data_IF_362715676040
#
_entry.id   IF_362715676040
#
_cell.length_a   1.000
_cell.length_b   1.000
_cell.length_c   1.000
_cell.angle_alpha   90.00
_cell.angle_beta   90.00
_cell.angle_gamma   90.00
#
_symmetry.space_group_name_H-M   'P 1'
#
loop_
_entity.id
_entity.type
_entity.pdbx_description
1 polymer ?
#
# COMPACT_ATOMS: atom_id res chain seq x y z
N UNK A 1 -19.84 8.77 -29.76
CA UNK A 1 -21.50 8.46 -30.31
C UNK A 1 -21.66 8.46 -31.81
N UNK A 2 -21.29 7.29 -32.52
CA UNK A 2 -20.76 6.92 -33.53
C UNK A 2 -20.55 5.89 -33.65
N UNK A 3 -21.29 4.77 -33.65
CA UNK A 3 -21.83 3.86 -34.48
C UNK A 3 -21.43 3.47 -35.93
N UNK A 4 -21.45 1.88 -35.66
CA UNK A 4 -21.91 1.39 -36.72
C UNK A 4 -21.39 1.46 -38.60
N UNK A 5 -20.86 0.59 -39.14
CA UNK A 5 -21.41 -0.19 -39.39
C UNK A 5 -20.44 -1.02 -41.01
N UNK A 6 -19.72 -2.40 -40.83
CA UNK A 6 -20.47 -3.52 -41.92
C UNK A 6 -20.33 -3.54 -43.22
N UNK A 7 -19.68 -4.45 -43.37
CA UNK A 7 -19.69 -5.17 -44.96
C UNK A 7 -19.93 -4.12 -46.47
N UNK A 8 -19.11 -5.36 -47.41
CA UNK A 8 -19.27 -5.68 -48.74
C UNK A 8 -18.22 -6.69 -49.46
N UNK A 9 -18.47 -7.81 -49.67
CA UNK A 9 -18.56 -8.47 -50.41
C UNK A 9 -18.36 -8.16 -51.76
N UNK A 10 -17.37 -8.72 -52.45
CA UNK A 10 -17.32 -9.09 -53.66
C UNK A 10 -15.76 -10.23 -54.30
N UNK A 11 -16.15 -10.97 -54.76
CA UNK A 11 -15.60 -11.91 -55.70
C UNK A 11 -15.72 -11.43 -56.97
N UNK A 12 -14.83 -11.79 -57.93
CA UNK A 12 -14.56 -12.46 -59.22
C UNK A 12 -13.04 -12.07 -59.73
N UNK A 13 -12.85 -13.79 -60.00
CA UNK A 13 -11.78 -14.30 -60.89
C UNK A 13 -11.31 -13.93 -62.22
N UNK A 14 -10.24 -13.40 -62.46
CA UNK A 14 -9.86 -13.23 -64.02
C UNK A 14 -8.46 -13.37 -64.16
N UNK A 15 -7.71 -14.91 -65.24
CA UNK A 15 -6.63 -15.72 -65.52
C UNK A 15 -5.90 -14.36 -66.32
N UNK A 16 -4.66 -14.73 -66.23
CA UNK A 16 -3.33 -14.61 -67.09
C UNK A 16 -2.28 -15.09 -66.93
N UNK A 17 -2.01 -16.02 -67.60
CA UNK A 17 -1.00 -16.95 -68.17
C UNK A 17 0.67 -16.16 -68.42
N UNK A 18 1.55 -16.46 -67.52
CA UNK A 18 2.64 -16.71 -67.52
C UNK A 18 3.75 -17.46 -67.12
N UNK A 19 4.15 -17.64 -68.12
CA UNK A 19 5.29 -19.20 -67.87
C UNK A 19 6.68 -18.82 -67.16
N UNK A 20 7.38 -19.28 -66.05
CA UNK A 20 8.23 -19.19 -65.46
C UNK A 20 8.61 -20.10 -64.50
N UNK A 21 9.58 -21.35 -64.68
CA UNK A 21 10.83 -21.46 -63.81
C UNK A 21 10.31 -22.72 -62.88
N UNK A 22 10.22 -23.78 -63.23
CA UNK A 22 10.41 -25.22 -61.95
C UNK A 22 11.27 -24.69 -61.02
N UNK A 23 10.69 -25.10 -59.81
CA UNK A 23 11.61 -25.70 -58.78
C UNK A 23 10.13 -25.72 -57.28
N UNK A 24 9.87 -26.57 -57.66
CA UNK A 24 8.94 -27.38 -56.53
C UNK A 24 9.73 -27.33 -55.04
N UNK A 25 10.02 -26.59 -54.00
CA UNK A 25 9.89 -27.14 -52.84
C UNK A 25 9.15 -27.49 -52.40
N UNK A 26 8.77 -29.11 -52.11
CA UNK A 26 7.44 -29.04 -50.90
C UNK A 26 8.02 -28.93 -49.86
N UNK A 27 8.20 -27.74 -49.02
CA UNK A 27 8.12 -27.65 -47.76
C UNK A 27 7.25 -28.44 -47.03
N UNK A 28 7.33 -29.68 -46.53
CA UNK A 28 7.06 -30.40 -45.51
C UNK A 28 6.66 -29.61 -44.21
N UNK A 29 6.22 -28.55 -43.82
CA UNK A 29 5.85 -28.05 -43.00
C UNK A 29 6.00 -29.17 -41.75
N UNK A 30 6.71 -29.23 -40.85
CA UNK A 30 6.52 -30.18 -39.64
C UNK A 30 5.62 -29.70 -38.99
N UNK A 31 3.98 -30.75 -38.72
CA UNK A 31 3.70 -30.27 -37.57
C UNK A 31 4.23 -29.69 -36.68
N UNK A 32 3.58 -28.10 -36.32
CA UNK A 32 3.84 -27.59 -35.55
C UNK A 32 2.86 -27.96 -34.12
N UNK A 33 3.25 -28.77 -33.55
CA UNK A 33 2.77 -29.23 -32.01
C UNK A 33 2.09 -28.38 -31.61
N UNK A 34 0.98 -27.66 -31.82
CA UNK A 34 -0.03 -27.11 -30.64
C UNK A 34 0.55 -27.02 -29.44
N UNK A 35 1.22 -25.89 -28.86
CA UNK A 35 1.87 -26.03 -27.65
C UNK A 35 0.81 -26.55 -26.35
N UNK A 36 1.10 -27.38 -26.01
CA UNK A 36 0.66 -28.32 -25.08
C UNK A 36 0.63 -27.50 -23.96
N UNK A 37 -1.01 -26.92 -23.59
CA UNK A 37 -0.81 -26.10 -22.50
C UNK A 37 -0.36 -26.89 -21.43
N UNK A 38 0.68 -26.10 -20.74
CA UNK A 38 1.07 -26.52 -19.61
C UNK A 38 -0.07 -25.95 -18.20
N UNK A 39 0.05 -26.97 -17.31
CA UNK A 39 -0.73 -26.89 -16.20
C UNK A 39 -0.94 -25.85 -15.94
N UNK A 40 -2.41 -24.77 -16.43
CA UNK A 40 -2.70 -23.78 -15.61
C UNK A 40 -2.68 -23.02 -14.74
N UNK A 41 -1.94 -21.96 -14.37
CA UNK A 41 -1.86 -21.46 -12.68
C UNK A 41 -3.20 -21.52 -12.17
N UNK A 42 -3.40 -21.91 -11.21
CA UNK A 42 -4.45 -22.15 -10.35
C UNK A 42 -4.66 -20.83 -9.39
N UNK A 43 -5.53 -20.16 -9.09
CA UNK A 43 -5.78 -19.33 -7.73
C UNK A 43 -5.22 -20.05 -6.32
N UNK A 44 -5.51 -21.15 -6.03
CA UNK A 44 -4.84 -21.84 -5.02
C UNK A 44 -3.49 -22.18 -5.08
N UNK A 45 -2.49 -22.13 -6.38
CA UNK A 45 -1.35 -22.11 -6.17
C UNK A 45 -0.65 -21.11 -6.04
N UNK A 46 -0.95 -20.47 -6.84
CA UNK A 46 -0.76 -18.65 -6.87
C UNK A 46 -0.45 -18.45 -5.87
N UNK A 47 -1.63 -18.38 -4.22
CA UNK A 47 -1.77 -17.96 -3.27
C UNK A 47 -0.61 -18.64 -2.85
N UNK A 48 -0.38 -20.23 -2.37
CA UNK A 48 0.65 -20.86 -1.80
C UNK A 48 2.55 -20.16 -2.18
N UNK A 49 2.10 -19.90 -3.57
CA UNK A 49 3.43 -19.62 -3.85
C UNK A 49 3.69 -17.82 -3.63
N UNK A 50 2.46 -17.07 -3.55
CA UNK A 50 2.84 -15.83 -2.69
C UNK A 50 3.41 -15.88 -1.93
N UNK A 51 2.45 -17.12 -0.47
CA UNK A 51 2.93 -17.15 1.03
C UNK A 51 4.29 -17.21 1.02
N UNK A 52 4.71 -17.96 0.25
CA UNK A 52 5.90 -18.79 0.11
C UNK A 52 7.44 -17.57 0.04
N UNK A 53 6.70 -16.95 -1.41
CA UNK A 53 7.83 -15.47 -1.50
C UNK A 53 7.73 -14.25 -0.08
N UNK A 54 6.66 -14.29 0.09
CA UNK A 54 6.34 -13.27 1.52
C UNK A 54 7.41 -13.80 2.88
N UNK A 55 7.55 -14.76 2.91
CA UNK A 55 8.42 -15.28 3.71
C UNK A 55 10.22 -15.41 3.34
N UNK A 56 10.28 -15.10 1.62
CA UNK A 56 11.84 -15.07 1.38
C UNK A 56 12.27 -13.72 1.56
N UNK A 57 11.14 -12.64 0.90
CA UNK A 57 11.22 -11.19 0.75
C UNK A 57 10.88 -10.49 1.80
N UNK A 58 10.66 -10.62 2.84
CA UNK A 58 10.63 -9.58 3.69
C UNK A 58 10.80 -8.48 3.95
N UNK A 59 12.27 -8.06 3.27
CA UNK A 59 12.65 -7.09 3.32
C UNK A 59 11.85 -5.97 2.30
N UNK A 60 12.12 -6.99 1.27
CA UNK A 60 11.17 -5.62 -0.18
C UNK A 60 9.91 -5.45 0.05
N UNK A 61 8.84 -6.81 1.10
CA UNK A 61 7.97 -6.08 1.86
C UNK A 61 8.17 -5.35 2.38
N UNK A 62 9.05 -5.02 3.29
CA UNK A 62 9.23 -3.96 4.59
C UNK A 62 8.75 -4.46 5.53
N UNK A 63 8.82 -6.14 5.55
CA UNK A 63 7.58 -6.87 6.35
C UNK A 63 8.45 -7.41 7.88
N UNK A 64 7.80 -7.20 8.85
CA UNK A 64 8.16 -7.76 9.83
C UNK A 64 8.36 -9.63 10.35
N UNK A 65 8.58 -10.27 11.33
CA UNK A 65 7.82 -11.35 11.78
C UNK A 65 6.67 -11.15 12.73
N UNK A 66 6.26 -9.86 13.00
CA UNK A 66 4.88 -9.51 13.45
C UNK A 66 3.82 -9.38 12.57
N UNK A 67 3.91 -9.01 11.19
CA UNK A 67 3.46 -9.09 10.00
C UNK A 67 2.88 -10.48 9.64
N UNK A 68 1.15 -10.48 9.52
CA UNK A 68 0.44 -11.83 9.08
C UNK A 68 -0.29 -11.35 7.56
N UNK A 69 -0.31 -11.72 6.75
CA UNK A 69 -0.65 -11.51 5.43
C UNK A 69 -1.78 -12.58 5.26
N UNK A 70 -3.65 -11.58 4.72
CA UNK A 70 -4.47 -12.31 4.38
C UNK A 70 -4.64 -11.84 3.09
N UNK A 71 -5.50 -13.13 2.20
CA UNK A 71 -6.04 -13.00 0.97
C UNK A 71 -7.18 -12.00 0.50
N UNK A 72 -6.84 -11.54 -0.12
CA UNK A 72 -7.75 -10.49 -1.04
C UNK A 72 -8.33 -11.51 -1.79
N UNK A 73 -7.71 -11.05 -3.24
CA UNK A 73 -7.94 -11.24 -4.47
C UNK A 73 -6.68 -12.07 -4.94
N UNK A 74 -6.90 -12.73 -6.00
CA UNK A 74 -5.81 -13.03 -6.70
C UNK A 74 -6.45 -13.11 -8.37
N UNK A 75 -5.40 -12.60 -9.41
CA UNK A 75 -5.45 -12.59 -10.61
C UNK A 75 -4.42 -13.67 -11.52
N UNK A 76 -4.93 -14.20 -12.03
CA UNK A 76 -3.99 -14.52 -13.30
C UNK A 76 -4.05 -14.91 -14.50
N UNK A 77 -2.79 -14.24 -14.63
CA UNK A 77 -2.45 -13.92 -16.71
C UNK A 77 -2.89 -14.85 -17.43
N UNK A 78 -3.42 -14.26 -18.34
CA UNK A 78 -3.07 -15.58 -20.09
C UNK A 78 -1.75 -16.35 -19.89
N UNK A 79 -0.39 -15.17 -19.71
CA UNK A 79 0.50 -15.37 -20.16
C UNK A 79 1.19 -17.09 -18.28
N UNK A 80 0.15 -16.97 -17.34
CA UNK A 80 0.70 -17.45 -16.36
C UNK A 80 1.21 -16.70 -15.40
N UNK A 81 1.02 -15.55 -15.54
CA UNK A 81 2.23 -14.71 -14.40
C UNK A 81 0.83 -14.74 -13.03
N UNK A 82 0.77 -14.54 -12.19
CA UNK A 82 0.37 -13.99 -11.02
C UNK A 82 0.10 -12.94 -10.44
N UNK A 83 -0.86 -12.09 -9.74
CA UNK A 83 -0.86 -11.23 -8.65
C UNK A 83 -1.94 -11.51 -7.67
N UNK A 84 -1.10 -11.81 -6.33
CA UNK A 84 -1.84 -11.79 -5.54
C UNK A 84 -1.70 -10.82 -4.37
N UNK A 85 -3.08 -10.15 -4.21
CA UNK A 85 -3.30 -9.00 -3.39
C UNK A 85 -3.83 -9.06 -2.00
N UNK A 86 -3.02 -8.94 -1.18
CA UNK A 86 -3.16 -9.26 0.21
C UNK A 86 -3.40 -8.25 1.20
N UNK A 87 -4.12 -7.92 2.12
CA UNK A 87 -4.30 -7.36 3.49
C UNK A 87 -3.50 -7.93 4.26
N UNK A 88 -2.81 -6.77 5.20
CA UNK A 88 -1.64 -6.26 6.41
C UNK A 88 -2.64 -6.62 7.69
N UNK A 89 -2.18 -7.57 8.46
CA UNK A 89 -2.11 -6.82 9.84
C UNK A 89 -0.91 -7.14 10.90
N UNK A 90 -0.56 -6.26 11.41
CA UNK A 90 0.67 -6.19 12.22
C UNK A 90 0.91 -6.78 14.11
N UNK A 91 1.31 -7.81 14.36
CA UNK A 91 0.80 -8.01 16.00
C UNK A 91 -0.75 -7.85 15.85
N UNK A 92 -1.50 -8.77 14.93
CA UNK A 92 -3.01 -8.82 15.16
C UNK A 92 -3.87 -7.30 14.90
N UNK A 93 -2.94 -6.15 14.53
CA UNK A 93 -3.83 -5.17 14.26
C UNK A 93 -3.69 -5.08 12.61
N UNK A 94 -5.06 -4.84 12.08
CA UNK A 94 -5.22 -4.05 10.66
C UNK A 94 -4.78 -3.24 10.23
N UNK A 95 -3.82 -2.84 9.45
CA UNK A 95 -3.07 -2.51 8.91
C UNK A 95 -3.90 -1.51 7.33
N UNK A 96 -4.44 0.00 7.40
CA UNK A 96 -5.15 0.81 6.99
C UNK A 96 -4.03 1.43 5.65
N UNK A 97 -4.42 1.13 4.52
CA UNK A 97 -3.77 1.02 3.53
C UNK A 97 -2.27 0.72 3.56
N UNK A 98 -1.95 -0.52 3.62
CA UNK A 98 -0.55 -1.31 4.28
C UNK A 98 -0.72 -2.72 3.48
N UNK A 99 -1.88 -2.87 2.03
CA UNK A 99 -1.57 -3.79 2.10
C UNK A 99 -0.85 -4.41 0.94
N UNK A 100 -0.25 -4.86 0.34
CA UNK A 100 0.77 -5.24 -0.81
C UNK A 100 0.22 -6.06 -1.82
N UNK A 101 0.66 -6.25 -3.18
CA UNK A 101 -0.01 -6.92 -4.34
C UNK A 101 1.46 -7.57 -4.43
N UNK A 102 1.87 -8.95 -4.46
CA UNK A 102 2.82 -10.02 -4.81
C UNK A 102 2.63 -10.36 -6.45
N UNK A 103 3.52 -9.93 -7.48
CA UNK A 103 3.07 -10.14 -8.95
C UNK A 103 4.67 -11.08 -9.03
N UNK A 104 3.70 -12.61 -9.02
CA UNK A 104 4.98 -13.59 -9.70
C UNK A 104 4.94 -14.28 -11.36
N UNK A 105 6.01 -14.62 -11.76
CA UNK A 105 5.85 -14.95 -12.97
C UNK A 105 5.17 -16.48 -13.35
N UNK A 106 4.87 -16.95 -14.66
CA UNK A 106 4.93 -17.98 -14.65
C UNK A 106 4.89 -19.47 -13.88
N UNK A 107 6.62 -19.67 -13.80
CA UNK A 107 7.53 -20.18 -13.21
C UNK A 107 7.47 -20.59 -11.48
N UNK A 108 6.79 -18.73 -11.02
CA UNK A 108 6.33 -18.75 -9.85
C UNK A 108 7.59 -17.72 -9.02
N UNK A 109 8.43 -17.74 -10.02
CA UNK A 109 9.31 -16.48 -9.26
C UNK A 109 8.69 -14.98 -9.29
N UNK A 110 9.69 -15.02 -7.97
CA UNK A 110 9.37 -13.47 -7.28
C UNK A 110 9.54 -12.48 -8.02
N UNK A 111 9.01 -11.80 -8.79
CA UNK A 111 8.98 -10.46 -9.81
C UNK A 111 9.42 -8.92 -9.11
N UNK A 112 8.22 -8.54 -8.25
CA UNK A 112 8.10 -7.50 -7.54
C UNK A 112 6.84 -7.73 -6.67
N UNK A 113 6.71 -6.54 -5.87
CA UNK A 113 5.71 -5.96 -4.90
C UNK A 113 5.61 -5.23 -4.96
N UNK A 114 4.23 -4.50 -4.92
CA UNK A 114 3.72 -3.41 -4.97
C UNK A 114 2.96 -2.83 -3.25
N UNK A 115 3.60 -1.81 -2.85
CA UNK A 115 3.29 -1.69 -1.94
C UNK A 115 3.25 -0.09 -1.46
N UNK A 116 2.67 0.24 -0.06
CA UNK A 116 2.05 1.66 0.39
C UNK A 116 3.45 1.84 1.27
N UNK A 117 3.61 1.21 2.04
CA UNK A 117 4.77 1.55 3.18
C UNK A 117 5.78 1.82 2.45
N UNK A 118 6.72 3.58 3.00
CA UNK A 118 7.76 3.73 3.07
C UNK A 118 9.08 3.42 3.55
N UNK A 119 8.68 2.99 4.82
CA UNK A 119 9.47 2.65 5.90
C UNK A 119 9.01 0.94 6.49
N UNK A 120 10.08 0.16 7.40
CA UNK A 120 9.70 -0.78 7.76
C UNK A 120 8.55 -0.71 8.46
N UNK A 121 8.10 -2.01 9.29
CA UNK A 121 6.23 -1.94 9.56
C UNK A 121 6.73 -2.02 11.63
N UNK A 122 7.36 -1.41 11.76
CA UNK A 122 7.78 -1.44 13.05
C UNK A 122 6.99 -0.17 13.71
N UNK A 123 6.29 -0.51 14.72
CA UNK A 123 5.35 0.25 15.04
C UNK A 123 4.94 -0.14 16.54
N UNK A 124 4.81 1.12 17.24
CA UNK A 124 4.45 0.91 19.41
C UNK A 124 2.89 0.73 18.44
N UNK A 125 2.64 -0.64 19.47
CA UNK A 125 1.27 -0.74 19.73
C UNK A 125 0.58 -0.18 21.03
N UNK A 126 1.06 0.49 21.55
CA UNK A 126 0.65 0.78 23.33
C UNK A 126 -0.11 1.87 22.98
N UNK A 127 -1.60 2.24 22.83
CA UNK A 127 -2.24 3.58 23.02
C UNK A 127 -2.54 4.50 23.91
N UNK A 128 -1.40 5.28 23.43
CA UNK A 128 -1.69 7.07 24.74
C UNK A 128 -2.88 7.58 24.48
N UNK A 129 -4.06 7.50 23.87
CA UNK A 129 -5.19 8.52 23.41
C UNK A 129 -6.12 7.14 24.01
N UNK A 130 -7.07 7.59 24.89
CA UNK A 130 -8.57 6.19 25.51
C UNK A 130 -9.27 6.92 24.10
N UNK A 131 -10.07 4.89 23.95
CA UNK A 131 -11.22 5.15 23.39
C UNK A 131 -12.40 6.20 23.14
N UNK A 132 -12.86 7.21 24.34
CA UNK A 132 -13.76 7.47 24.64
C UNK A 132 -12.98 9.04 24.07
N UNK A 133 -11.97 9.98 24.33
CA UNK A 133 -11.28 10.61 23.51
C UNK A 133 -11.20 10.59 22.26
N UNK A 134 -10.86 9.39 21.61
CA UNK A 134 -11.23 9.47 20.04
C UNK A 134 -12.82 9.10 19.64
N UNK A 135 -13.36 8.52 20.22
CA UNK A 135 -14.41 8.99 19.86
C UNK A 135 -15.48 10.34 20.02
N UNK A 136 -15.06 10.45 20.97
CA UNK A 136 -15.44 12.01 21.11
C UNK A 136 -15.02 13.29 20.20
N UNK A 137 -14.08 12.76 19.82
CA UNK A 137 -12.99 13.71 18.87
C UNK A 137 -13.64 12.97 17.27
N UNK A 138 -14.00 11.82 16.51
CA UNK A 138 -15.01 11.80 15.55
C UNK A 138 -16.30 12.29 15.68
N UNK A 139 -16.67 12.18 16.65
CA UNK A 139 -18.31 12.76 16.38
C UNK A 139 -18.23 13.65 16.48
N UNK A 140 -17.58 15.23 16.86
CA UNK A 140 -17.67 16.62 17.02
C UNK A 140 -18.17 17.45 15.82
N UNK A 141 -18.94 16.08 14.74
CA UNK A 141 -19.94 17.41 13.47
C UNK A 141 -20.94 16.60 13.45
N UNK A 142 -21.84 16.62 14.54
CA UNK A 142 -22.83 16.35 14.48
C UNK A 142 -23.29 14.40 13.61
N UNK A 143 -21.91 13.62 13.66
CA UNK A 143 -21.89 12.38 12.93
C UNK A 143 -22.52 11.59 13.83
N UNK A 144 -23.04 10.34 13.34
CA UNK A 144 -23.29 9.22 14.86
C UNK A 144 -22.40 8.09 14.69
N UNK A 145 -21.69 7.40 15.58
CA UNK A 145 -20.89 6.14 15.69
C UNK A 145 -21.80 5.30 15.12
N UNK A 146 -21.09 4.44 14.09
CA UNK A 146 -21.69 3.46 13.72
C UNK A 146 -20.30 1.75 14.22
N UNK A 147 -21.21 0.98 15.32
CA UNK A 147 -20.07 -0.20 15.84
C UNK A 147 -19.48 0.32 16.73
N UNK A 148 -18.38 -0.40 16.88
CA UNK A 148 -17.41 0.22 18.19
C UNK A 148 -16.24 0.52 17.52
N UNK A 149 -15.21 1.44 17.75
CA UNK A 149 -14.50 1.66 17.68
C UNK A 149 -12.85 0.72 17.19
N UNK A 150 -12.07 0.56 16.62
CA UNK A 150 -11.53 -0.49 16.65
C UNK A 150 -9.83 0.24 16.77
N UNK A 151 -8.87 -0.64 17.25
CA UNK A 151 -7.36 -0.20 17.49
C UNK A 151 -6.87 -0.86 15.82
N UNK A 152 -6.64 0.00 15.23
CA UNK A 152 -5.85 0.16 13.89
C UNK A 152 -4.62 0.77 13.35
N UNK A 153 -3.30 0.36 12.63
CA UNK A 153 -2.62 0.95 12.18
C UNK A 153 -2.81 1.70 10.95
N UNK A 154 -2.28 3.17 10.88
CA UNK A 154 -2.72 3.75 9.72
C UNK A 154 -1.29 4.06 8.85
N UNK A 155 -1.75 3.98 7.55
CA UNK A 155 -0.13 3.57 6.99
C UNK A 155 -0.42 4.94 5.57
N UNK A 156 -1.79 5.07 5.34
CA UNK A 156 -1.60 6.29 4.24
C UNK A 156 -1.58 7.51 4.02
N UNK A 157 -1.01 8.06 5.11
CA UNK A 157 -0.57 9.44 5.46
C UNK A 157 0.41 9.66 5.96
N UNK A 158 2.08 9.19 5.50
CA UNK A 158 3.09 9.71 5.77
C UNK A 158 3.70 8.33 6.78
N UNK A 159 4.49 8.22 7.85
CA UNK A 159 4.87 7.08 8.57
C UNK A 159 3.49 6.59 9.63
N UNK A 160 3.70 4.98 9.13
CA UNK A 160 2.99 4.58 10.07
C UNK A 160 2.43 4.74 11.27
N UNK A 161 1.38 4.59 11.72
CA UNK A 161 1.23 5.18 13.40
C UNK A 161 0.08 4.39 14.27
N UNK A 162 -0.23 4.22 15.15
CA UNK A 162 -1.24 3.68 16.06
C UNK A 162 -2.47 5.10 15.80
N UNK A 163 -3.86 4.28 15.60
CA UNK A 163 -5.14 5.13 15.39
C UNK A 163 -6.01 4.20 15.40
N UNK A 164 -7.41 4.97 16.01
CA UNK A 164 -8.67 4.51 16.47
C UNK A 164 -9.52 4.54 15.17
N UNK A 165 -9.77 3.44 14.38
CA UNK A 165 -11.00 3.74 13.25
C UNK A 165 -12.66 3.55 13.83
N UNK A 166 -12.93 4.78 14.20
CA UNK A 166 -14.50 5.20 13.86
C UNK A 166 -14.98 5.11 12.84
N UNK A 167 -16.28 4.18 12.63
CA UNK A 167 -16.94 3.74 11.35
C UNK A 167 -18.23 5.09 12.24
N UNK A 168 -18.50 6.05 10.85
CA UNK A 168 -19.90 7.23 11.35
C UNK A 168 -20.69 7.02 10.34
N UNK A 169 -21.84 7.26 10.77
CA UNK A 169 -22.73 7.03 9.80
C UNK A 169 -23.50 8.72 9.87
N UNK A 170 -23.81 9.47 9.03
CA UNK A 170 -24.36 10.54 8.35
C UNK A 170 -25.37 10.70 7.42
N UNK A 171 -26.48 11.70 7.86
CA UNK A 171 -27.55 12.19 6.61
C UNK A 171 -26.99 13.31 6.31
N UNK A 172 -27.23 13.56 4.53
CA UNK A 172 -26.74 14.52 4.06
C UNK A 172 -28.51 15.60 4.00
N UNK A 173 -28.38 16.97 4.33
CA UNK A 173 -29.74 17.89 4.44
C UNK A 173 -30.97 17.12 3.21
N UNK A 174 -30.06 16.56 1.98
CA UNK A 174 -31.01 15.94 0.83
C UNK A 174 -31.55 14.69 1.20
N UNK A 175 -31.33 14.06 2.28
CA UNK A 175 -31.90 12.82 2.22
C UNK A 175 -30.48 11.53 1.95
N UNK A 176 -29.86 11.48 0.75
CA UNK A 176 -29.27 10.66 0.53
C UNK A 176 -27.94 10.39 1.79
N UNK A 177 -27.73 9.14 1.57
CA UNK A 177 -26.72 8.46 2.39
C UNK A 177 -25.53 7.76 1.91
N UNK A 178 -24.46 8.08 2.50
CA UNK A 178 -23.23 7.97 1.82
C UNK A 178 -22.75 6.61 2.07
N UNK A 179 -22.25 5.88 1.18
CA UNK A 179 -21.27 4.42 1.75
C UNK A 179 -20.28 4.64 3.05
N UNK A 180 -20.03 4.13 3.76
CA UNK A 180 -19.34 3.97 4.61
C UNK A 180 -17.92 4.72 4.58
N UNK A 181 -17.75 5.93 5.13
CA UNK A 181 -16.92 6.76 5.37
C UNK A 181 -15.96 6.24 6.88
N UNK A 182 -15.12 5.36 6.43
CA UNK A 182 -14.05 5.24 7.86
C UNK A 182 -12.95 6.12 8.00
N UNK A 183 -13.26 7.10 9.19
CA UNK A 183 -11.95 7.76 9.49
C UNK A 183 -10.88 7.72 10.30
N UNK A 184 -9.97 7.30 10.34
CA UNK A 184 -8.87 7.23 11.39
C UNK A 184 -8.33 8.46 12.22
N UNK A 185 -8.39 8.24 13.19
CA UNK A 185 -8.17 9.26 14.05
C UNK A 185 -7.12 9.18 14.65
N UNK A 186 -6.35 10.09 14.82
CA UNK A 186 -4.59 9.59 15.61
C UNK A 186 -4.66 9.31 16.95
N UNK A 187 -4.02 8.78 17.47
CA UNK A 187 -3.38 8.76 19.20
C UNK A 187 -2.54 9.29 18.95
N UNK A 188 -2.72 10.88 19.60
CA UNK A 188 -1.79 11.72 19.66
C UNK A 188 -0.36 11.37 20.35
N UNK A 189 0.73 11.15 20.06
CA UNK A 189 2.21 11.24 20.39
C UNK A 189 2.55 12.32 21.57
N UNK A 190 2.29 12.57 22.90
CA UNK A 190 2.88 13.69 23.83
C UNK A 190 4.07 13.75 23.29
N UNK A 191 4.24 15.37 22.77
CA UNK A 191 5.53 15.78 22.24
C UNK A 191 5.64 16.64 23.69
N UNK A 192 6.43 16.28 24.24
CA UNK A 192 7.36 16.81 25.11
C UNK A 192 7.65 17.80 24.73
N UNK A 193 7.23 19.27 25.34
CA UNK A 193 7.90 20.41 24.74
C UNK A 193 8.73 20.96 26.00
N UNK A 194 10.40 20.82 25.12
CA UNK A 194 11.36 21.41 26.23
C UNK A 194 10.90 22.88 26.27
N UNK A 195 11.19 23.23 27.53
CA UNK A 195 10.54 24.47 27.86
C UNK A 195 11.67 25.62 27.01
N UNK A 196 11.83 26.91 26.64
CA UNK A 196 12.64 27.62 25.86
C UNK A 196 13.90 27.89 26.92
N UNK A 197 14.61 27.74 26.34
CA UNK A 197 16.31 27.89 27.51
C UNK A 197 16.39 29.67 27.57
N UNK A 198 16.25 30.34 28.71
CA UNK A 198 16.03 31.52 29.30
C UNK A 198 17.45 31.65 28.34
N UNK A 199 17.31 32.68 28.08
CA UNK A 199 18.79 33.54 27.64
C UNK A 199 19.94 34.19 29.35
N UNK A 200 20.90 33.27 29.30
CA UNK A 200 21.52 34.21 30.93
C UNK A 200 22.07 35.52 30.11
N UNK A 201 21.97 36.38 29.90
CA UNK A 201 22.96 37.27 29.90
C UNK A 201 24.14 37.50 30.95
N UNK A 202 25.36 37.33 30.28
CA UNK A 202 26.85 37.64 31.22
C UNK A 202 26.79 39.15 31.35
N UNK A 203 26.96 40.08 32.38
CA UNK A 203 27.58 41.42 31.99
C UNK A 203 29.16 41.31 32.18
N UNK A 204 29.97 41.70 31.45
CA UNK A 204 31.43 41.83 31.16
C UNK A 204 31.67 42.95 32.65
N UNK A 205 32.69 42.27 33.32
CA UNK A 205 32.97 43.35 34.42
C UNK A 205 33.93 43.93 33.80
N UNK A 206 33.84 45.28 34.35
CA UNK A 206 34.94 45.92 34.22
C UNK A 206 35.46 46.59 34.95
N UNK A 207 37.17 46.16 34.54
CA UNK A 207 38.33 46.27 35.19
C UNK A 207 37.87 48.13 35.59
N UNK A 208 38.06 48.58 36.81
CA UNK A 208 39.12 50.13 36.78
C UNK A 208 39.05 50.30 38.57
N UNK A 209 40.54 50.64 38.78
CA UNK A 209 40.96 51.07 40.13
C UNK A 209 40.13 51.12 40.99
N UNK A 210 40.63 51.21 42.40
CA UNK A 210 40.87 52.12 43.72
C UNK A 210 41.94 51.83 44.50
N UNK A 211 42.67 52.85 44.33
CA UNK A 211 43.87 53.27 45.16
C UNK A 211 43.82 53.48 46.23
N UNK A 212 44.56 53.57 47.55
CA UNK A 212 45.44 54.63 48.32
C UNK A 212 45.07 54.03 50.19
N UNK A 213 45.52 54.27 51.10
CA UNK A 213 45.67 54.32 52.27
C UNK A 213 45.12 53.77 53.31
N UNK A 214 45.45 52.70 54.34
CA UNK A 214 46.30 53.34 55.76
C UNK A 214 45.90 52.97 56.63
N UNK A 215 45.78 52.30 57.96
CA UNK A 215 47.28 52.43 58.43
C UNK A 215 46.78 51.57 60.05
N UNK A 216 48.36 50.78 60.54
CA UNK A 216 48.54 50.22 62.00
C UNK A 216 47.45 49.99 63.39
N UNK A 217 47.73 48.84 63.68
CA UNK A 217 48.34 48.63 64.78
C UNK A 217 48.54 46.95 64.87
#
# INVERSE_FOLDING_TARGET
MNRSALFAAATAVVTTTALGLSSATTATGAPTADPVPGPAMTATTAVARAKTAIGDHLAVLRATGADAFTVKDVIVDPDGSSHVRMDRTIGGLPVLGGDVVVHQAKDGTFKAASLTLSRSADVSRTPKVSVATATSKALAKGLKAEGKPALVIEARKGALRLAYLVTTVGTQPDGTCWPRAAAPRRSAASRTTRPPATARRSPASATTSSARSGTAH
#
